data_IF_488949846353
#
_entry.id   IF_488949846353
#
_cell.length_a   1.000
_cell.length_b   1.000
_cell.length_c   1.000
_cell.angle_alpha   90.00
_cell.angle_beta   90.00
_cell.angle_gamma   90.00
#
_symmetry.space_group_name_H-M   'P 1'
#
loop_
_entity.id
_entity.type
_entity.pdbx_description
1 polymer ?
#
# COMPACT_ATOMS: atom_id res chain seq x y z
N UNK A 1 12.62 -4.45 9.41
CA UNK A 1 13.06 -5.94 8.79
C UNK A 1 13.27 -5.25 7.00
N UNK A 2 14.65 -5.10 6.68
CA UNK A 2 14.04 -4.77 5.27
C UNK A 2 13.53 -5.61 4.38
N UNK A 3 13.09 -5.13 3.52
CA UNK A 3 12.39 -5.66 2.22
C UNK A 3 13.44 -6.10 1.28
N UNK A 4 13.33 -7.35 0.67
CA UNK A 4 14.02 -7.73 -0.48
C UNK A 4 14.59 -7.18 -1.24
N UNK A 5 16.03 -7.08 -1.60
CA UNK A 5 16.62 -5.57 -2.44
C UNK A 5 16.06 -6.04 -4.03
N UNK A 6 15.77 -4.49 -4.25
CA UNK A 6 15.12 -4.87 -6.26
C UNK A 6 16.18 -4.33 -7.01
N UNK A 7 15.74 -5.24 -7.77
CA UNK A 7 16.40 -5.53 -9.46
C UNK A 7 16.30 -4.52 -10.02
N UNK A 8 14.84 -4.22 -10.31
CA UNK A 8 13.67 -3.76 -11.01
C UNK A 8 13.37 -2.72 -10.26
N UNK A 9 12.08 -1.38 -11.07
CA UNK A 9 10.71 -1.04 -10.89
C UNK A 9 9.82 -2.50 -10.01
N UNK A 10 9.15 -1.77 -9.61
CA UNK A 10 8.13 -2.46 -8.56
C UNK A 10 7.16 -3.08 -9.42
N UNK A 11 6.97 -4.63 -9.54
CA UNK A 11 6.12 -5.75 -10.16
C UNK A 11 4.88 -6.21 -9.88
N UNK A 12 3.75 -6.54 -10.22
CA UNK A 12 2.91 -7.29 -9.80
C UNK A 12 3.04 -8.65 -9.90
N UNK A 13 3.08 -9.36 -8.73
CA UNK A 13 2.89 -11.14 -9.09
C UNK A 13 2.05 -11.24 -10.07
N UNK A 14 2.12 -12.03 -11.18
CA UNK A 14 1.35 -12.88 -12.19
C UNK A 14 0.76 -14.28 -11.62
N UNK A 15 1.84 -14.84 -10.61
CA UNK A 15 1.04 -15.83 -9.87
C UNK A 15 0.24 -16.27 -9.04
N UNK A 16 0.17 -14.49 -8.93
CA UNK A 16 -0.62 -14.56 -6.85
C UNK A 16 -2.22 -14.31 -6.69
N UNK A 17 -2.65 -15.79 -7.88
CA UNK A 17 -4.36 -15.81 -7.83
C UNK A 17 -4.20 -16.13 -6.34
N UNK A 18 -4.43 -16.02 -5.11
CA UNK A 18 -4.49 -16.17 -4.07
C UNK A 18 -5.76 -17.84 -3.66
N UNK A 19 -5.23 -18.67 -3.19
CA UNK A 19 -6.16 -19.77 -3.16
C UNK A 19 -7.32 -19.71 -2.22
N UNK A 20 -7.68 -19.12 -1.58
CA UNK A 20 -8.33 -18.70 -0.96
C UNK A 20 -9.29 -17.51 -0.32
N UNK A 21 -10.02 -17.13 0.92
CA UNK A 21 -10.94 -15.73 0.44
C UNK A 21 -10.20 -14.54 0.92
N UNK A 22 -8.65 -14.35 1.60
CA UNK A 22 -7.53 -13.55 1.57
C UNK A 22 -6.52 -13.97 0.81
N UNK A 23 -6.05 -12.39 0.72
CA UNK A 23 -6.72 -10.99 0.14
C UNK A 23 -7.65 -11.30 -0.28
N UNK A 24 -8.66 -9.81 -0.34
CA UNK A 24 -9.90 -9.56 -1.04
C UNK A 24 -9.66 -9.76 -2.48
N UNK A 25 -11.02 -9.62 -3.66
CA UNK A 25 -10.93 -9.47 -5.19
C UNK A 25 -10.24 -7.92 -5.49
N UNK A 26 -9.55 -8.12 -6.29
CA UNK A 26 -9.18 -6.95 -6.49
C UNK A 26 -8.03 -6.57 -6.02
N UNK A 27 -7.18 -7.13 -5.20
CA UNK A 27 -5.75 -7.71 -4.50
C UNK A 27 -4.77 -8.04 -5.44
N UNK A 28 -3.69 -7.41 -5.71
CA UNK A 28 -2.36 -8.02 -6.28
C UNK A 28 -1.45 -7.64 -5.61
N UNK A 29 -0.56 -8.65 -5.20
CA UNK A 29 0.29 -8.61 -4.43
C UNK A 29 1.66 -8.12 -4.91
N UNK A 30 2.54 -7.26 -4.23
CA UNK A 30 3.74 -6.76 -5.17
C UNK A 30 4.68 -7.80 -4.40
N UNK A 31 5.26 -8.53 -5.10
CA UNK A 31 6.20 -9.45 -4.53
C UNK A 31 7.64 -9.09 -4.07
N UNK A 32 7.91 -7.89 -4.55
CA UNK A 32 9.33 -7.47 -3.95
C UNK A 32 8.96 -6.39 -2.39
N UNK A 33 7.59 -6.43 -2.38
CA UNK A 33 7.02 -5.83 -0.76
C UNK A 33 6.32 -6.68 0.21
N UNK A 34 7.02 -7.88 0.09
CA UNK A 34 6.62 -8.95 1.03
C UNK A 34 7.32 -8.87 1.85
N UNK A 35 6.89 -9.20 3.10
CA UNK A 35 7.93 -9.65 4.48
C UNK A 35 8.13 -10.80 4.68
N UNK A 36 7.82 -11.95 4.22
CA UNK A 36 8.26 -13.32 4.25
C UNK A 36 7.36 -13.89 5.95
N UNK A 37 6.58 -13.07 6.44
CA UNK A 37 5.68 -13.57 7.04
C UNK A 37 4.34 -13.37 7.00
N UNK A 38 4.14 -13.75 5.79
CA UNK A 38 2.05 -13.61 4.83
C UNK A 38 1.67 -12.05 4.78
N UNK A 39 2.77 -10.85 5.51
CA UNK A 39 2.42 -9.70 5.41
C UNK A 39 3.21 -9.72 4.26
N UNK A 40 2.17 -8.27 3.28
CA UNK A 40 2.84 -7.86 1.96
C UNK A 40 2.08 -6.65 2.05
N UNK A 41 2.85 -5.19 0.71
CA UNK A 41 2.27 -4.37 0.45
C UNK A 41 1.54 -4.88 -1.10
N UNK A 42 0.56 -4.10 -1.42
CA UNK A 42 -0.16 -4.98 -2.62
C UNK A 42 -1.04 -3.69 -3.07
N UNK A 43 -1.18 -3.53 -4.42
CA UNK A 43 -2.21 -3.03 -5.19
C UNK A 43 -3.25 -2.53 -5.17
N UNK A 44 -4.34 -2.35 -4.55
CA UNK A 44 -6.23 -2.92 -4.49
C UNK A 44 -6.63 -1.92 -5.71
N UNK A 45 -7.44 -2.34 -6.19
CA UNK A 45 -9.06 -1.86 -6.77
C UNK A 45 -10.07 -2.15 -5.73
N UNK A 46 -10.42 -0.85 -5.42
CA UNK A 46 -11.55 -0.92 -4.66
C UNK A 46 -13.18 -1.15 -5.37
N UNK A 47 -13.86 -2.08 -5.17
CA UNK A 47 -14.96 -2.31 -5.49
C UNK A 47 -16.01 -1.09 -6.23
N UNK A 48 -15.88 -1.06 -7.32
CA UNK A 48 -16.89 -0.46 -7.84
C UNK A 48 -16.00 0.92 -8.27
N UNK A 49 -14.77 0.78 -8.38
CA UNK A 49 -13.86 2.31 -8.62
C UNK A 49 -12.20 1.42 -9.73
N UNK A 50 -12.80 -0.13 -10.01
CA UNK A 50 -12.20 -0.56 -11.13
C UNK A 50 -11.42 0.10 -12.12
N UNK A 51 -12.49 1.27 -12.45
CA UNK A 51 -12.17 1.71 -13.86
C UNK A 51 -10.74 3.14 -13.29
N UNK A 52 -10.48 3.11 -12.61
CA UNK A 52 -9.73 4.24 -11.85
C UNK A 52 -8.00 3.17 -11.35
N UNK A 53 -7.07 4.22 -11.11
CA UNK A 53 -5.54 3.63 -10.80
C UNK A 53 -5.90 3.10 -9.41
N UNK A 54 -5.34 1.89 -9.15
CA UNK A 54 -5.21 1.40 -7.84
C UNK A 54 -4.01 2.01 -6.38
N UNK A 55 -4.96 1.73 -5.08
CA UNK A 55 -4.37 2.29 -3.86
C UNK A 55 -3.11 0.66 -3.93
N UNK A 56 -2.07 1.66 -2.77
CA UNK A 56 -1.20 0.68 -2.23
C UNK A 56 -1.88 0.27 -0.73
N UNK A 57 -1.93 -1.19 -0.46
CA UNK A 57 -2.28 -1.45 0.96
C UNK A 57 -1.30 -2.37 1.35
N UNK A 58 -1.91 -2.26 2.89
CA UNK A 58 -0.50 -2.92 3.74
C UNK A 58 -1.94 -4.45 4.27
N UNK A 59 -1.05 -5.54 3.79
CA UNK A 59 -1.90 -6.76 4.87
C UNK A 59 -1.46 -6.87 6.14
N UNK A 60 -2.95 -7.54 6.36
CA UNK A 60 -2.44 -7.74 8.30
C UNK A 60 -2.91 -9.20 8.00
N UNK A 61 -2.06 -10.23 7.61
CA UNK A 61 -2.68 -11.33 7.74
C UNK A 61 -3.14 -12.66 8.25
N UNK A 62 -2.79 -12.15 9.95
CA UNK A 62 -3.52 -13.01 10.71
C UNK A 62 -4.71 -12.32 11.34
N UNK A 63 -4.98 -11.04 10.69
CA UNK A 63 -6.35 -9.78 10.63
C UNK A 63 -7.09 -10.48 10.13
N UNK A 64 -6.78 -10.72 8.59
CA UNK A 64 -7.56 -10.88 7.55
C UNK A 64 -7.79 -9.64 7.00
N UNK A 65 -7.18 -8.54 7.50
CA UNK A 65 -7.31 -7.07 7.24
C UNK A 65 -6.24 -6.79 5.61
N UNK A 66 -7.36 -5.84 5.29
CA UNK A 66 -6.09 -4.78 4.25
C UNK A 66 -6.38 -3.51 4.76
N UNK A 67 -5.10 -2.44 4.79
CA UNK A 67 -5.14 -1.08 5.02
C UNK A 67 -4.80 -0.01 4.13
N UNK A 68 -5.80 0.46 3.40
CA UNK A 68 -4.68 1.56 2.45
C UNK A 68 -3.54 2.26 3.18
N UNK A 69 -2.47 2.39 2.30
CA UNK A 69 -0.92 2.73 2.93
C UNK A 69 -0.77 4.11 2.03
N UNK A 70 -0.86 4.35 0.83
CA UNK A 70 -0.22 5.31 -0.07
C UNK A 70 -1.50 5.14 -1.73
N UNK A 71 -1.47 6.42 -1.77
CA UNK A 71 -2.94 6.68 -3.05
C UNK A 71 -2.09 6.23 -4.59
N UNK A 72 -0.79 5.94 -4.52
CA UNK A 72 -0.71 5.25 -5.95
C UNK A 72 0.84 4.58 -5.49
N UNK A 73 1.06 3.45 -6.30
CA UNK A 73 2.44 2.73 -6.29
C UNK A 73 4.02 4.23 -6.58
N UNK A 74 3.82 4.98 -6.88
CA UNK A 74 4.81 6.12 -6.88
C UNK A 74 4.91 6.90 -5.45
N UNK A 75 4.26 6.63 -4.94
CA UNK A 75 4.07 7.25 -3.82
C UNK A 75 4.71 6.41 -2.87
N UNK A 76 4.40 5.06 -2.86
CA UNK A 76 4.75 4.27 -2.45
C UNK A 76 6.45 3.84 -2.36
N UNK A 77 7.03 4.06 -3.30
CA UNK A 77 8.34 3.72 -4.16
C UNK A 77 9.08 5.14 -3.40
N UNK A 78 8.28 6.50 -3.29
CA UNK A 78 9.31 7.44 -2.81
C UNK A 78 9.33 6.96 -1.65
N UNK A 79 8.24 6.65 -1.08
CA UNK A 79 8.17 6.43 0.82
C UNK A 79 9.25 5.20 1.01
N UNK A 80 9.54 4.37 0.48
CA UNK A 80 10.68 3.37 0.41
C UNK A 80 12.36 3.49 -0.28
N UNK A 81 12.00 4.62 -0.84
CA UNK A 81 13.34 5.38 -1.28
C UNK A 81 14.22 6.28 -0.29
N UNK A 82 12.90 7.07 0.82
CA UNK A 82 13.48 7.65 2.13
C UNK A 82 13.74 6.91 3.05
N UNK A 83 13.11 5.77 3.02
CA UNK A 83 13.64 4.57 4.46
C UNK A 83 14.05 3.63 4.19
N UNK A 84 14.95 3.43 3.25
CA UNK A 84 16.21 2.49 2.80
C UNK A 84 15.46 1.74 2.44
N UNK A 85 14.28 1.17 2.08
CA UNK A 85 13.34 0.14 1.97
C UNK A 85 13.19 -1.06 3.14
N UNK A 86 13.43 -0.42 4.54
CA UNK A 86 13.42 -0.72 5.60
C UNK A 86 11.79 -0.06 6.19
N UNK A 87 11.02 -0.37 6.09
CA UNK A 87 9.35 0.46 6.36
C UNK A 87 9.24 0.65 8.22
N UNK A 88 10.35 -0.11 8.94
CA UNK A 88 9.72 -0.30 10.38
C UNK A 88 10.97 0.28 11.42
N UNK A 89 12.23 0.42 10.88
CA UNK A 89 13.38 1.07 11.48
C UNK A 89 13.06 2.72 11.48
N UNK A 90 12.80 3.12 10.20
CA UNK A 90 13.46 4.70 9.98
C UNK A 90 12.05 5.77 10.12
N UNK A 91 10.90 5.23 10.31
CA UNK A 91 9.71 5.89 10.57
C UNK A 91 9.51 7.15 9.92
N UNK A 92 10.49 7.11 8.66
CA UNK A 92 10.38 8.43 8.35
C UNK A 92 8.95 8.51 7.22
N UNK A 93 7.75 9.40 6.93
CA UNK A 93 6.67 9.84 6.40
C UNK A 93 6.96 10.77 5.55
N UNK A 94 6.04 9.97 4.28
CA UNK A 94 6.09 11.38 3.07
C UNK A 94 5.03 11.89 3.50
N UNK A 95 4.68 13.03 2.55
CA UNK A 95 3.48 13.75 2.02
C UNK A 95 2.66 12.70 1.24
N UNK A 96 1.72 12.35 1.40
CA UNK A 96 0.46 11.84 -0.08
C UNK A 96 -0.95 12.49 0.29
N UNK A 97 -0.59 13.51 -0.97
CA UNK A 97 -1.91 14.41 -0.54
C UNK A 97 -3.22 14.15 -1.35
N UNK A 98 -3.23 13.07 -2.22
CA UNK A 98 -4.08 12.09 -2.92
C UNK A 98 -4.80 11.07 -1.79
N UNK A 99 -3.89 10.71 -0.70
CA UNK A 99 -4.59 9.74 0.13
C UNK A 99 -5.63 10.30 1.03
N UNK A 100 -6.67 9.15 0.89
CA UNK A 100 -8.04 9.29 1.38
C UNK A 100 -7.72 10.21 2.41
N UNK A 101 -7.02 9.13 3.84
CA UNK A 101 -6.85 9.44 4.93
C UNK A 101 -6.55 11.08 4.96
N UNK A 102 -5.91 11.68 4.24
CA UNK A 102 -5.16 13.34 4.25
C UNK A 102 -6.06 13.80 3.50
N UNK A 103 -7.10 13.39 2.50
CA UNK A 103 -8.06 14.32 1.98
C UNK A 103 -9.18 14.69 2.99
N UNK A 104 -9.66 13.59 4.27
CA UNK A 104 -10.50 13.59 5.16
C UNK A 104 -9.88 14.39 6.10
N UNK A 105 -8.71 14.51 6.61
CA UNK A 105 -8.08 15.48 7.08
C UNK A 105 -7.93 16.78 6.92
N UNK A 106 -7.83 16.97 6.03
CA UNK A 106 -7.94 18.49 5.11
C UNK A 106 -9.24 18.80 5.51
N UNK A 107 -10.50 18.18 5.02
CA UNK A 107 -11.44 18.70 4.66
C UNK A 107 -12.27 18.76 6.21
N UNK A 108 -11.63 17.97 7.39
CA UNK A 108 -11.90 18.38 8.82
C UNK A 108 -11.19 19.42 8.81
N UNK A 109 -10.04 20.12 9.25
CA UNK A 109 -10.17 21.57 9.35
C UNK A 109 -10.57 22.37 8.67
N UNK A 110 -10.97 22.25 7.27
CA UNK A 110 -11.24 23.39 6.68
C UNK A 110 -12.69 23.92 7.35
N UNK A 111 -13.81 22.65 7.83
CA UNK A 111 -14.80 22.65 8.43
C UNK A 111 -15.01 23.30 10.11
N UNK A 112 -13.38 23.10 10.71
CA UNK A 112 -13.53 23.52 11.94
C UNK A 112 -13.08 25.22 11.94
N UNK A 113 -12.60 25.53 10.91
CA UNK A 113 -12.03 27.28 10.53
C UNK A 113 -13.51 28.16 9.95
N UNK A 114 -14.63 27.63 9.37
CA UNK A 114 -16.01 28.47 8.67
C UNK A 114 -17.05 27.93 10.03
#
# INVERSE_FOLDING_TARGET
MKLIPRSSDISPGIDGICPGPFPPNGFTVLTDAAYGNGDCFGLYWPIGQEHKLPIVCETYHDEWRIVPAFSSIKKFEEWLEVNDDDPHENGISIEDQDFAANLFRVARKCLSTG
#
